data_IF_868621754139
#
_entry.id   IF_868621754139
#
_cell.length_a   1.000
_cell.length_b   1.000
_cell.length_c   1.000
_cell.angle_alpha   90.00
_cell.angle_beta   90.00
_cell.angle_gamma   90.00
#
_symmetry.space_group_name_H-M   'P 1'
#
loop_
_entity.id
_entity.type
_entity.pdbx_description
1 polymer ?
#
# COMPACT_ATOMS: atom_id res chain seq x y z
N UNK A 1 -23.19 21.98 1.79
CA UNK A 1 -23.25 20.99 2.52
C UNK A 1 -22.44 20.22 3.11
N UNK A 2 -21.50 19.86 4.48
CA UNK A 2 -21.39 19.43 4.86
C UNK A 2 -21.37 17.83 5.23
N UNK A 3 -20.53 16.59 4.30
CA UNK A 3 -20.47 15.36 4.28
C UNK A 3 -21.23 14.58 5.45
N UNK A 4 -22.65 14.19 6.22
CA UNK A 4 -22.44 13.59 7.17
C UNK A 4 -22.03 11.67 7.29
N UNK A 5 -21.73 11.10 8.00
CA UNK A 5 -21.31 10.05 7.81
C UNK A 5 -21.95 9.01 6.98
N UNK A 6 -22.99 9.23 6.82
CA UNK A 6 -23.97 8.89 6.01
C UNK A 6 -23.42 8.41 4.69
N UNK A 7 -23.36 9.87 4.04
CA UNK A 7 -23.03 10.05 2.49
C UNK A 7 -21.42 9.71 2.06
N UNK A 8 -20.78 9.37 2.70
CA UNK A 8 -19.59 8.53 2.59
C UNK A 8 -19.04 8.23 1.84
N UNK A 9 -19.92 7.04 2.08
CA UNK A 9 -19.76 5.54 1.10
C UNK A 9 -20.34 6.06 -0.21
N UNK A 10 -21.63 6.49 -0.35
CA UNK A 10 -22.05 6.96 -1.55
C UNK A 10 -21.40 8.12 -2.26
N UNK A 11 -20.49 8.58 -1.91
CA UNK A 11 -19.53 9.69 -1.97
C UNK A 11 -18.68 8.72 -3.02
N UNK A 12 -17.96 7.52 -2.39
CA UNK A 12 -16.98 6.89 -2.89
C UNK A 12 -17.72 5.68 -3.99
N UNK A 13 -18.38 5.33 -3.81
CA UNK A 13 -19.28 4.46 -4.92
C UNK A 13 -19.89 5.68 -5.94
N UNK A 14 -19.97 6.62 -6.06
CA UNK A 14 -20.25 7.24 -6.68
C UNK A 14 -18.81 8.20 -7.99
N UNK A 15 -18.01 8.10 -7.40
CA UNK A 15 -16.43 7.84 -7.73
C UNK A 15 -16.44 6.74 -8.94
N UNK A 16 -15.97 5.57 -8.51
CA UNK A 16 -16.41 4.49 -9.11
C UNK A 16 -17.40 4.45 -10.04
N UNK A 17 -18.13 4.60 -10.62
CA UNK A 17 -19.48 4.27 -11.34
C UNK A 17 -19.16 5.32 -12.27
N UNK A 18 -19.09 6.55 -12.13
CA UNK A 18 -18.32 7.46 -12.99
C UNK A 18 -16.94 7.07 -13.44
N UNK A 19 -16.40 6.25 -12.94
CA UNK A 19 -14.91 6.07 -14.27
C UNK A 19 -15.34 4.60 -14.89
N UNK A 20 -16.27 3.15 -14.04
CA UNK A 20 -15.91 2.26 -14.75
C UNK A 20 -17.72 2.24 -15.80
N UNK A 21 -18.35 3.17 -15.60
CA UNK A 21 -19.96 3.13 -16.13
C UNK A 21 -20.86 2.19 -16.31
N UNK A 22 -21.76 1.50 -16.57
CA UNK A 22 -22.57 0.38 -15.96
C UNK A 22 -21.47 -1.30 -16.38
N UNK A 23 -20.94 -1.19 -17.19
CA UNK A 23 -20.33 -2.52 -17.25
C UNK A 23 -19.56 -2.97 -16.48
N UNK A 24 -19.68 -4.38 -15.88
CA UNK A 24 -19.36 -4.94 -14.79
C UNK A 24 -18.39 -5.65 -15.01
N UNK A 25 -17.46 -5.85 -16.24
CA UNK A 25 -16.18 -7.14 -16.32
C UNK A 25 -15.19 -6.44 -16.53
N UNK A 26 -15.27 -4.83 -16.86
CA UNK A 26 -13.57 -4.55 -16.52
C UNK A 26 -13.61 -2.97 -15.53
N UNK A 27 -14.29 -3.28 -14.54
CA UNK A 27 -13.80 -2.49 -13.15
C UNK A 27 -12.68 -2.55 -12.90
N UNK A 28 -12.57 -1.01 -12.58
CA UNK A 28 -11.08 -0.50 -12.46
C UNK A 28 -10.85 -0.62 -11.32
N UNK A 29 -9.78 -0.86 -10.60
CA UNK A 29 -9.21 -0.94 -9.08
C UNK A 29 -8.69 0.87 -8.89
N UNK A 30 -8.67 1.39 -8.12
CA UNK A 30 -7.91 2.75 -8.03
C UNK A 30 -7.38 3.05 -6.52
N UNK A 31 -6.49 3.94 -6.68
CA UNK A 31 -5.66 3.99 -5.25
C UNK A 31 -6.56 4.84 -4.51
N UNK A 32 -6.02 4.83 -3.11
CA UNK A 32 -7.05 5.61 -2.14
C UNK A 32 -6.70 7.35 -2.25
N UNK A 33 -5.58 7.53 -2.56
CA UNK A 33 -5.28 8.96 -2.92
C UNK A 33 -5.86 9.36 -4.11
N UNK A 34 -6.33 8.95 -5.46
CA UNK A 34 -7.25 9.09 -6.37
C UNK A 34 -8.32 9.39 -6.10
N UNK A 35 -9.21 8.03 -5.24
CA UNK A 35 -10.56 8.42 -4.86
C UNK A 35 -10.97 9.49 -4.27
N UNK A 36 -9.52 9.55 -3.26
CA UNK A 36 -9.20 10.64 -2.11
C UNK A 36 -9.83 12.33 -3.11
N UNK A 37 -8.67 12.27 -3.81
CA UNK A 37 -8.78 13.93 -4.84
C UNK A 37 -9.84 14.02 -5.81
N UNK A 38 -10.54 12.81 -5.83
CA UNK A 38 -11.41 12.30 -6.83
C UNK A 38 -12.70 13.41 -6.11
N UNK A 39 -12.94 13.03 -4.47
CA UNK A 39 -14.04 13.38 -4.09
C UNK A 39 -13.89 14.84 -3.63
N UNK A 40 -12.53 15.51 -3.24
CA UNK A 40 -12.28 16.59 -2.96
C UNK A 40 -12.68 17.78 -4.34
N UNK A 41 -12.31 16.86 -5.29
CA UNK A 41 -12.89 17.92 -6.81
C UNK A 41 -14.18 17.91 -6.89
N UNK A 42 -15.06 17.05 -6.63
CA UNK A 42 -16.83 17.12 -6.79
C UNK A 42 -16.95 17.69 -5.74
N UNK A 43 -16.30 18.03 -4.87
CA UNK A 43 -17.37 18.58 -3.45
C UNK A 43 -17.07 19.86 -3.23
N UNK A 44 -15.52 20.15 -4.44
CA UNK A 44 -15.07 21.79 -4.12
C UNK A 44 -14.50 21.65 -2.53
N UNK A 45 -14.01 20.86 -1.61
CA UNK A 45 -13.91 21.10 -0.56
C UNK A 45 -12.47 22.06 -0.07
N UNK A 46 -11.91 22.66 -1.25
CA UNK A 46 -10.21 23.62 -1.39
C UNK A 46 -11.21 24.74 -0.41
N UNK A 47 -12.34 25.12 -0.26
CA UNK A 47 -12.79 26.48 0.83
C UNK A 47 -13.25 25.79 1.92
N UNK A 48 -13.22 24.94 2.26
CA UNK A 48 -13.46 24.51 3.88
C UNK A 48 -12.04 24.44 4.50
N UNK A 49 -12.41 25.06 5.41
CA UNK A 49 -11.13 25.19 7.07
C UNK A 49 -10.62 23.56 6.63
N UNK A 50 -9.36 24.06 7.80
CA UNK A 50 -8.30 22.50 7.79
C UNK A 50 -9.14 21.47 9.01
N UNK A 51 -10.06 21.84 9.78
CA UNK A 51 -10.43 21.34 10.85
C UNK A 51 -11.52 20.53 9.88
N UNK A 52 -12.63 20.68 9.33
CA UNK A 52 -13.50 20.66 8.36
C UNK A 52 -12.79 19.43 7.21
N UNK A 53 -11.29 19.85 6.80
CA UNK A 53 -10.81 18.87 5.90
C UNK A 53 -10.22 17.70 6.44
N UNK A 54 -9.68 17.93 7.70
CA UNK A 54 -9.33 16.64 8.51
C UNK A 54 -10.62 16.03 8.76
N UNK A 55 -11.74 16.47 9.74
CA UNK A 55 -12.66 15.79 10.04
C UNK A 55 -13.29 14.56 8.46
N UNK A 56 -13.65 15.03 7.70
CA UNK A 56 -14.18 14.83 6.67
C UNK A 56 -12.83 13.26 5.98
N UNK A 57 -12.05 13.62 5.72
CA UNK A 57 -10.84 12.94 5.98
C UNK A 57 -10.96 11.31 6.55
N UNK A 58 -11.00 12.04 7.86
CA UNK A 58 -11.12 10.42 9.15
C UNK A 58 -12.50 9.90 8.41
N UNK A 59 -13.40 10.95 7.90
CA UNK A 59 -14.80 9.89 7.78
C UNK A 59 -14.75 9.14 6.43
N UNK A 60 -13.73 9.99 5.15
CA UNK A 60 -13.54 9.14 4.53
C UNK A 60 -12.42 7.95 4.08
N UNK A 61 -11.26 7.59 5.07
CA UNK A 61 -10.54 6.29 5.90
C UNK A 61 -11.96 5.53 6.64
N UNK A 62 -12.29 5.91 7.45
CA UNK A 62 -13.12 5.28 8.09
C UNK A 62 -14.38 4.52 7.32
N UNK A 63 -15.18 5.15 6.04
CA UNK A 63 -16.16 4.79 5.36
C UNK A 63 -15.12 3.47 4.06
N UNK A 64 -14.04 3.95 4.10
CA UNK A 64 -13.09 3.05 2.99
C UNK A 64 -12.21 1.51 3.69
N UNK A 65 -12.35 1.88 4.93
CA UNK A 65 -11.38 1.12 5.59
C UNK A 65 -12.35 -0.05 6.94
N UNK A 66 -13.33 0.89 7.41
CA UNK A 66 -14.04 -0.09 8.25
C UNK A 66 -14.59 -1.42 7.81
N UNK A 67 -14.72 -2.25 8.92
CA UNK A 67 -14.95 -3.59 8.82
C UNK A 67 -16.28 -3.82 8.22
N UNK A 68 -17.19 -2.65 8.71
CA UNK A 68 -18.70 -2.64 8.79
C UNK A 68 -19.17 -1.84 6.97
N UNK A 69 -18.43 -1.00 6.92
CA UNK A 69 -18.62 -0.16 4.84
C UNK A 69 -18.12 -0.60 4.46
N UNK A 70 -16.81 -1.04 4.65
CA UNK A 70 -15.61 -1.57 3.59
C UNK A 70 -15.90 -2.72 3.01
N UNK A 71 -16.18 -3.91 3.87
CA UNK A 71 -16.37 -5.50 3.55
C UNK A 71 -18.51 -5.31 2.99
N UNK A 72 -19.19 -4.49 3.00
CA UNK A 72 -20.12 -4.28 2.74
C UNK A 72 -20.24 -4.12 1.32
N UNK A 73 -19.39 -2.99 0.74
CA UNK A 73 -19.64 -2.35 -0.22
C UNK A 73 -17.95 -2.42 -1.50
N UNK A 74 -16.97 -2.49 -0.77
CA UNK A 74 -15.58 -2.14 -1.21
C UNK A 74 -15.32 -3.34 -1.26
N UNK A 75 -13.99 -3.90 -2.62
CA UNK A 75 -13.61 -5.01 -2.39
C UNK A 75 -11.71 -3.90 -2.42
N UNK A 76 -10.47 -4.59 -1.58
CA UNK A 76 -9.32 -4.10 -1.57
C UNK A 76 -8.21 -5.19 -2.14
N UNK A 77 -7.39 -4.73 -2.84
CA UNK A 77 -6.20 -5.61 -3.27
C UNK A 77 -5.16 -4.68 -2.87
N UNK A 78 -4.02 -5.69 -2.89
CA UNK A 78 -2.89 -5.06 -2.19
C UNK A 78 -1.82 -5.10 -3.43
N UNK A 79 -1.00 -3.77 -4.06
CA UNK A 79 -0.24 -3.58 -4.89
C UNK A 79 1.41 -4.03 -4.60
N UNK A 80 2.29 -4.96 -4.92
CA UNK A 80 3.12 -5.40 -4.53
C UNK A 80 4.15 -4.36 -5.15
N UNK A 81 3.98 -3.06 -6.34
CA UNK A 81 4.92 -2.85 -7.26
C UNK A 81 4.91 -1.18 -6.64
N UNK A 82 3.61 -0.86 -6.48
CA UNK A 82 3.40 0.42 -5.88
C UNK A 82 3.42 0.44 -4.45
N UNK A 83 3.35 -0.34 -3.47
CA UNK A 83 3.07 -0.85 -2.41
C UNK A 83 1.90 -0.44 -1.92
N UNK A 84 0.46 -0.17 -2.71
CA UNK A 84 -0.44 0.61 -1.63
C UNK A 84 -1.82 -0.60 -2.13
N UNK A 85 -3.07 -0.03 -1.51
CA UNK A 85 -4.03 -0.35 -1.02
C UNK A 85 -4.62 -0.02 -2.39
N UNK A 86 -5.31 -0.91 -3.52
CA UNK A 86 -6.17 -0.26 -4.69
C UNK A 86 -7.76 -1.17 -4.30
N UNK A 87 -8.92 0.04 -4.75
CA UNK A 87 -9.93 -0.27 -4.39
C UNK A 87 -10.91 -0.33 -5.75
N UNK A 88 -11.91 -1.40 -5.36
CA UNK A 88 -12.99 -0.99 -6.31
C UNK A 88 -14.10 -1.21 -5.77
N UNK A 89 -15.40 -1.04 -6.24
CA UNK A 89 -17.08 -1.24 -6.00
C UNK A 89 -16.99 -2.51 -6.14
N UNK A 90 -18.17 -3.15 -4.99
CA UNK A 90 -18.55 -4.78 -5.68
C UNK A 90 -19.68 -4.73 -6.33
N UNK A 91 -19.45 -6.27 -7.08
CA UNK A 91 -20.12 -6.31 -8.33
C UNK A 91 -21.87 -6.63 -7.81
N UNK A 92 -22.60 -6.99 -6.39
CA UNK A 92 -23.71 -6.76 -5.69
C UNK A 92 -23.92 -5.45 -5.12
N UNK A 93 -22.82 -4.07 -5.71
CA UNK A 93 -22.86 -2.92 -4.94
C UNK A 93 -23.54 -1.89 -6.01
N UNK A 94 -23.51 -2.15 -7.05
CA UNK A 94 -23.54 -0.95 -8.59
C UNK A 94 -24.73 -0.78 -8.27
N UNK A 95 -26.09 -0.81 -7.05
CA UNK A 95 -27.54 0.17 -7.41
C UNK A 95 -26.78 0.76 -5.86
N UNK A 96 -26.14 2.25 -6.19
CA UNK A 96 -26.21 3.38 -5.35
C UNK A 96 -27.72 3.64 -4.51
N UNK A 97 -28.83 3.51 -5.09
CA UNK A 97 -29.94 4.05 -4.48
C UNK A 97 -30.36 2.81 -3.59
N UNK A 98 -29.97 1.37 -3.84
CA UNK A 98 -29.74 0.30 -2.65
C UNK A 98 -29.08 0.59 -1.41
N UNK A 99 -27.77 1.08 -1.90
CA UNK A 99 -27.14 1.63 -0.74
C UNK A 99 -27.61 2.27 0.57
N UNK A 100 -28.10 4.00 -0.40
CA UNK A 100 -28.68 4.72 0.15
C UNK A 100 -29.80 3.88 0.97
N UNK A 101 -30.85 2.76 0.81
CA UNK A 101 -31.49 2.27 1.85
C UNK A 101 -31.15 1.66 2.51
N UNK A 102 -29.92 0.76 2.26
CA UNK A 102 -29.83 -0.05 3.27
C UNK A 102 -29.53 0.42 4.75
N UNK A 103 -29.09 1.56 4.85
CA UNK A 103 -29.03 2.66 6.14
C UNK A 103 -29.80 2.74 6.76
N UNK A 104 -31.62 2.75 6.79
CA UNK A 104 -32.36 2.94 7.25
C UNK A 104 -32.71 1.38 8.16
N UNK A 105 -32.53 0.58 7.31
CA UNK A 105 -32.95 -0.94 8.13
C UNK A 105 -31.99 -1.37 9.09
N UNK A 106 -32.77 -2.15 10.13
CA UNK A 106 -31.98 -2.77 10.93
C UNK A 106 -31.61 -3.78 10.58
N UNK A 107 -30.49 -4.68 10.82
CA UNK A 107 -29.70 -5.92 10.60
C UNK A 107 -29.40 -6.62 9.45
N UNK A 108 -27.88 -7.01 9.28
CA UNK A 108 -27.30 -7.62 8.28
C UNK A 108 -27.94 -8.84 8.84
N UNK A 109 -28.75 -9.80 7.83
CA UNK A 109 -28.86 -11.46 8.18
C UNK A 109 -27.63 -11.60 7.54
N UNK A 110 -26.57 -12.60 8.13
CA UNK A 110 -26.04 -13.44 6.89
C UNK A 110 -26.46 -14.33 6.08
N UNK A 111 -26.31 -14.17 4.27
CA UNK A 111 -26.92 -14.41 3.89
C UNK A 111 -25.31 -15.61 3.26
N UNK A 112 -25.96 -16.97 2.97
CA UNK A 112 -25.24 -18.32 3.23
C UNK A 112 -24.29 -18.35 2.01
N UNK A 113 -23.73 -16.95 1.10
CA UNK A 113 -22.30 -16.90 1.03
C UNK A 113 -21.55 -15.70 1.91
N UNK A 114 -21.98 -15.19 2.89
CA UNK A 114 -21.04 -14.77 3.43
C UNK A 114 -20.83 -15.56 4.97
N UNK A 115 -21.26 -16.44 4.76
CA UNK A 115 -21.37 -17.12 5.99
C UNK A 115 -20.27 -18.73 5.47
N UNK A 116 -19.90 -18.84 4.08
CA UNK A 116 -18.85 -19.83 3.26
C UNK A 116 -17.83 -18.85 2.86
N UNK A 117 -17.68 -17.37 2.86
CA UNK A 117 -16.85 -16.73 3.02
C UNK A 117 -15.48 -16.36 3.79
N UNK A 118 -16.74 -15.99 5.03
CA UNK A 118 -16.06 -16.38 6.50
C UNK A 118 -15.14 -17.41 6.63
N UNK A 119 -15.93 -18.72 6.07
CA UNK A 119 -15.24 -20.16 6.63
C UNK A 119 -13.64 -20.22 5.82
N UNK A 120 -14.13 -19.44 4.24
CA UNK A 120 -12.72 -19.56 3.62
C UNK A 120 -12.01 -18.85 4.32
N UNK A 121 -12.07 -17.85 4.68
CA UNK A 121 -10.72 -16.57 5.52
C UNK A 121 -10.66 -17.45 6.56
N UNK A 122 -11.22 -17.60 7.61
CA UNK A 122 -10.87 -18.86 8.57
C UNK A 122 -9.70 -19.90 8.35
N UNK A 123 -10.29 -20.73 7.34
CA UNK A 123 -9.24 -21.56 7.11
C UNK A 123 -7.85 -21.13 5.85
N UNK A 124 -8.08 -19.61 5.40
CA UNK A 124 -6.97 -19.03 5.17
C UNK A 124 -6.01 -18.58 6.41
N UNK A 125 -6.39 -18.03 7.41
CA UNK A 125 -5.66 -17.96 8.65
C UNK A 125 -5.35 -19.03 9.34
N UNK A 126 -5.68 -20.15 8.98
CA UNK A 126 -5.31 -21.20 9.82
C UNK A 126 -3.87 -21.59 9.07
N UNK A 127 -4.00 -21.24 7.58
CA UNK A 127 -2.83 -21.81 6.74
C UNK A 127 -2.03 -20.90 6.64
N UNK A 128 -2.17 -19.64 6.97
CA UNK A 128 -1.18 -18.40 7.40
C UNK A 128 -0.55 -18.26 8.46
N UNK A 129 -1.41 -18.89 9.43
CA UNK A 129 -0.52 -19.19 10.86
C UNK A 129 0.11 -20.19 10.97
N UNK A 130 -0.10 -21.72 10.32
CA UNK A 130 1.09 -22.67 10.01
C UNK A 130 2.26 -22.38 9.18
N UNK A 131 1.95 -21.88 7.89
CA UNK A 131 3.23 -20.88 7.17
C UNK A 131 4.08 -20.03 8.22
N UNK A 132 3.53 -19.50 8.74
CA UNK A 132 4.39 -18.48 9.74
C UNK A 132 5.47 -19.60 10.79
N UNK A 133 4.57 -20.72 11.67
CA UNK A 133 5.45 -21.14 12.62
C UNK A 133 5.93 -22.18 11.61
N UNK A 134 6.34 -22.87 10.33
CA UNK A 134 7.11 -23.08 9.87
C UNK A 134 7.86 -22.28 9.89
N UNK A 135 7.76 -21.37 9.09
CA UNK A 135 8.58 -20.13 8.66
C UNK A 135 9.86 -19.27 10.04
N UNK A 136 9.28 -19.22 11.10
CA UNK A 136 9.83 -19.25 12.38
C UNK A 136 10.46 -19.91 12.60
N UNK A 137 10.51 -21.29 12.69
CA UNK A 137 11.41 -22.46 13.10
C UNK A 137 12.52 -22.62 12.24
N UNK A 138 11.92 -22.66 10.41
CA UNK A 138 13.24 -22.53 9.33
C UNK A 138 14.21 -21.24 10.01
N UNK A 139 13.97 -19.84 10.36
CA UNK A 139 14.88 -18.59 10.54
C UNK A 139 15.48 -19.68 11.91
N UNK A 140 14.90 -19.66 12.85
CA UNK A 140 15.67 -20.35 13.51
C UNK A 140 16.64 -21.05 13.66
N UNK A 141 16.82 -22.35 12.55
CA UNK A 141 17.59 -23.11 12.02
C UNK A 141 18.75 -22.72 11.35
N UNK A 142 18.21 -21.62 10.78
CA UNK A 142 19.22 -20.97 9.67
C UNK A 142 20.09 -20.02 10.55
N UNK A 143 19.14 -18.93 11.47
CA UNK A 143 19.81 -18.61 12.57
C UNK A 143 21.09 -19.53 13.18
N UNK A 144 20.58 -20.58 13.93
CA UNK A 144 21.91 -21.47 14.74
C UNK A 144 22.73 -22.07 13.47
N UNK A 145 22.29 -22.08 12.40
CA UNK A 145 23.76 -22.33 11.04
C UNK A 145 24.51 -21.16 11.01
N UNK A 146 24.19 -20.22 10.98
CA UNK A 146 24.98 -19.25 11.02
C UNK A 146 25.95 -18.79 11.91
N UNK A 147 25.43 -19.26 13.29
CA UNK A 147 26.62 -19.10 14.65
C UNK A 147 26.98 -19.84 14.44
N UNK A 148 26.79 -21.56 14.23
CA UNK A 148 27.92 -22.20 14.06
C UNK A 148 28.72 -22.43 13.20
N UNK A 149 28.88 -21.67 12.09
CA UNK A 149 29.48 -21.41 10.74
C UNK A 149 30.40 -20.11 11.41
N UNK A 150 29.63 -19.20 11.89
CA UNK A 150 30.41 -17.97 12.54
C UNK A 150 31.40 -18.48 13.52
N UNK A 151 31.12 -19.07 14.97
CA UNK A 151 32.43 -20.40 15.16
C UNK A 151 33.55 -20.88 14.78
N UNK A 152 32.84 -21.64 13.53
CA UNK A 152 33.66 -22.57 12.36
C UNK A 152 34.93 -21.82 12.06
N UNK A 153 34.65 -20.12 11.52
CA UNK A 153 35.57 -19.27 10.61
C UNK A 153 36.87 -18.42 11.72
N UNK A 154 38.03 -19.45 10.90
CA UNK A 154 39.02 -18.89 11.54
C UNK A 154 39.27 -17.07 11.99
N UNK A 155 39.72 -16.81 12.70
CA UNK A 155 40.04 -15.66 12.99
C UNK A 155 40.69 -14.81 12.32
N UNK A 156 41.27 -15.21 11.43
CA UNK A 156 42.23 -14.31 9.83
C UNK A 156 41.23 -14.83 9.02
N UNK A 157 39.81 -15.29 8.84
CA UNK A 157 39.19 -15.04 7.83
C UNK A 157 38.38 -13.83 7.93
N UNK A 158 37.91 -13.32 9.38
CA UNK A 158 37.02 -12.44 9.76
C UNK A 158 37.84 -11.34 9.62
N UNK A 159 38.92 -11.20 9.97
CA UNK A 159 40.17 -9.96 10.30
C UNK A 159 40.62 -9.56 8.41
N UNK A 160 40.20 -10.72 7.22
CA UNK A 160 40.38 -10.52 6.49
C UNK A 160 38.94 -9.94 5.83
N UNK A 161 38.00 -9.95 6.42
CA UNK A 161 37.21 -9.74 5.99
C UNK A 161 36.69 -7.98 6.11
N UNK A 162 36.95 -7.56 7.81
CA UNK A 162 36.94 -6.55 7.79
C UNK A 162 38.31 -5.61 7.23
N UNK A 163 39.49 -6.13 6.54
CA UNK A 163 40.12 -5.17 6.20
C UNK A 163 40.11 -5.09 4.79
N UNK A 164 39.49 -5.90 4.22
CA UNK A 164 38.42 -5.82 2.88
C UNK A 164 37.52 -5.07 2.31
N UNK A 165 36.56 -4.90 3.86
CA UNK A 165 35.75 -3.84 4.02
C UNK A 165 36.21 -2.24 3.99
N UNK A 166 37.27 -2.31 4.44
CA UNK A 166 38.12 -0.65 4.61
C UNK A 166 39.13 -0.59 3.43
N UNK A 167 39.05 -1.60 2.64
CA UNK A 167 39.79 -1.35 1.59
C UNK A 167 38.47 -0.84 0.63
N UNK A 168 37.75 -1.77 0.69
CA UNK A 168 36.52 -1.42 -0.49
C UNK A 168 35.90 0.06 0.04
N UNK A 169 35.77 0.95 1.14
CA UNK A 169 35.51 1.89 1.38
C UNK A 169 36.65 2.97 0.40
N UNK A 170 37.52 3.00 0.86
CA UNK A 170 39.07 3.30 0.30
C UNK A 170 38.87 3.71 -1.06
N UNK A 171 38.43 2.74 -1.77
CA UNK A 171 38.43 2.88 -3.23
C UNK A 171 37.55 3.58 -3.70
N UNK A 172 36.19 3.16 -2.99
CA UNK A 172 34.65 4.08 -2.88
C UNK A 172 35.36 5.80 -3.01
N UNK A 173 36.03 6.23 -1.99
CA UNK A 173 36.18 7.25 -1.57
C UNK A 173 36.80 8.39 -2.83
N UNK A 174 38.12 7.37 -2.88
CA UNK A 174 38.75 7.75 -3.81
C UNK A 174 38.50 7.93 -5.47
N UNK A 175 37.30 7.07 -5.81
CA UNK A 175 36.53 6.51 -6.66
C UNK A 175 35.60 8.07 -7.04
N UNK A 176 34.85 8.48 -6.26
CA UNK A 176 33.97 9.65 -5.63
C UNK A 176 35.22 10.57 -6.58
N UNK A 177 36.43 10.86 -5.78
CA UNK A 177 37.10 11.95 -6.02
C UNK A 177 37.31 12.07 -7.45
N UNK A 178 38.21 10.88 -8.00
CA UNK A 178 38.58 10.81 -9.45
C UNK A 178 37.46 11.06 -10.35
N UNK A 179 36.01 11.03 -10.15
CA UNK A 179 34.61 11.45 -10.72
C UNK A 179 34.82 12.92 -10.89
N UNK A 180 35.10 13.30 -9.74
CA UNK A 180 35.09 15.15 -9.53
C UNK A 180 36.22 16.16 -10.09
N UNK A 181 37.28 15.32 -10.77
CA UNK A 181 38.58 15.75 -11.03
C UNK A 181 38.43 15.75 -12.50
N UNK A 182 37.72 14.24 -13.08
CA UNK A 182 37.30 14.19 -14.27
C UNK A 182 36.10 15.11 -14.69
N UNK A 183 35.29 15.93 -14.17
CA UNK A 183 34.25 16.61 -14.09
C UNK A 183 34.73 17.69 -14.72
N UNK A 184 35.69 18.25 -13.72
CA UNK A 184 36.74 19.94 -13.76
C UNK A 184 37.46 20.01 -14.78
N UNK A 185 38.04 18.91 -15.37
CA UNK A 185 39.08 18.74 -16.44
C UNK A 185 38.22 19.02 -18.17
N UNK A 186 36.71 18.38 -18.04
CA UNK A 186 35.78 18.66 -19.35
C UNK A 186 35.15 20.18 -19.17
N UNK A 187 35.03 20.50 -17.55
CA UNK A 187 34.69 21.64 -17.41
C UNK A 187 35.55 22.92 -18.30
N UNK A 188 36.63 22.60 -17.52
CA UNK A 188 38.02 23.41 -18.49
C UNK A 188 38.16 23.29 -19.83
N UNK A 189 38.20 22.22 -19.88
CA UNK A 189 38.31 21.83 -21.72
C UNK A 189 37.02 22.76 -22.58
N UNK A 190 36.26 22.64 -21.82
CA UNK A 190 34.88 23.06 -22.58
C UNK A 190 34.44 24.51 -22.30
N UNK A 191 35.25 25.45 -21.17
CA UNK A 191 35.78 26.99 -21.42
C UNK A 191 37.12 27.32 -22.93
N UNK A 192 37.92 26.55 -22.99
CA UNK A 192 38.82 26.97 -23.44
C UNK A 192 38.74 26.15 -25.02
N UNK A 193 38.05 25.81 -24.97
CA UNK A 193 37.46 25.30 -26.78
C UNK A 193 36.58 26.66 -27.15
N UNK A 194 35.73 26.79 -26.24
CA UNK A 194 34.90 27.94 -26.31
C UNK A 194 35.69 29.07 -26.86
N UNK A 195 36.60 29.78 -26.85
CA UNK A 195 37.34 30.64 -27.12
C UNK A 195 38.05 30.24 -28.79
#
# INVERSE_FOLDING_TARGET
MAASDEKMPVLIANVFTKENGTDVDEVQYLPENEIWSRIIHQEKFNNLDEKKKSSIYRRFLTALHSNRTSLAFFESKYDPETKQNLYRLRSSSYDIAAMSQSYNEPKYSPNERNTKRIEELQREIRKLRSEIAQLEMDNMQWQNTIDQRRQSVPPEVLQNFSTYEKYAKIIDERGAKFVEVEKEILKIGSTVLKK
#
